data_IF_961754534086
#
_entry.id   IF_961754534086
#
_cell.length_a   1.000
_cell.length_b   1.000
_cell.length_c   1.000
_cell.angle_alpha   90.00
_cell.angle_beta   90.00
_cell.angle_gamma   90.00
#
_symmetry.space_group_name_H-M   'P 1'
#
loop_
_entity.id
_entity.type
_entity.pdbx_description
1 polymer ?
#
# COMPACT_ATOMS: atom_id res chain seq x y z
N UNK A 1 -46.78 -8.07 -2.25
CA UNK A 1 -46.40 -6.38 -2.50
C UNK A 1 -46.65 -5.62 -1.03
N UNK A 2 -47.42 -5.92 -0.25
CA UNK A 2 -48.01 -5.48 0.42
C UNK A 2 -47.12 -6.03 2.02
N UNK A 3 -46.77 -7.12 2.01
CA UNK A 3 -45.93 -7.12 3.16
C UNK A 3 -44.54 -7.41 2.81
N UNK A 4 -44.11 -6.53 1.82
CA UNK A 4 -42.46 -6.04 1.42
C UNK A 4 -42.20 -4.60 2.01
N UNK A 5 -43.76 -3.89 2.16
CA UNK A 5 -44.12 -2.53 2.44
C UNK A 5 -43.98 -2.77 4.28
N UNK A 6 -44.32 -3.67 4.65
CA UNK A 6 -44.86 -3.51 6.08
C UNK A 6 -43.56 -4.30 6.86
N UNK A 7 -42.71 -4.87 6.24
CA UNK A 7 -41.45 -5.33 6.60
C UNK A 7 -40.36 -4.41 6.79
N UNK A 8 -40.12 -3.50 5.00
CA UNK A 8 -39.35 -2.61 5.16
C UNK A 8 -39.46 -1.19 6.61
N UNK A 9 -40.97 -1.33 6.59
CA UNK A 9 -40.91 -0.01 7.61
C UNK A 9 -40.93 -0.67 9.22
N UNK A 10 -40.96 -2.01 9.57
CA UNK A 10 -40.63 -2.46 10.20
C UNK A 10 -39.25 -2.26 10.96
N UNK A 11 -38.59 -2.81 9.87
CA UNK A 11 -37.49 -3.08 9.67
C UNK A 11 -36.68 -1.72 9.99
N UNK A 12 -36.74 -0.64 9.55
CA UNK A 12 -36.99 0.87 9.92
C UNK A 12 -36.84 1.50 10.92
N UNK A 13 -38.13 1.18 11.90
CA UNK A 13 -38.81 1.09 13.31
C UNK A 13 -37.36 0.49 14.11
N UNK A 14 -37.34 -0.92 13.86
CA UNK A 14 -36.10 -1.55 14.55
C UNK A 14 -34.42 -0.87 14.45
N UNK A 15 -34.14 -0.57 13.20
CA UNK A 15 -32.93 0.37 13.20
C UNK A 15 -33.06 1.45 13.70
N UNK A 16 -34.39 2.16 13.74
CA UNK A 16 -34.61 3.95 14.57
C UNK A 16 -34.17 3.76 16.18
N UNK A 17 -34.75 2.69 16.30
CA UNK A 17 -34.84 2.71 17.72
C UNK A 17 -33.17 1.67 18.05
N UNK A 18 -32.72 1.22 17.44
CA UNK A 18 -31.48 0.64 17.71
C UNK A 18 -30.74 1.92 17.87
N UNK A 19 -30.87 2.76 16.77
CA UNK A 19 -30.07 4.00 17.14
C UNK A 19 -30.10 5.05 17.70
N UNK A 20 -31.37 4.68 18.37
CA UNK A 20 -31.61 5.63 19.46
C UNK A 20 -30.75 4.81 20.80
N UNK A 21 -30.77 3.82 21.16
CA UNK A 21 -30.30 3.08 22.27
C UNK A 21 -28.90 3.09 22.45
N UNK A 22 -28.53 2.83 20.74
CA UNK A 22 -26.75 2.63 20.82
C UNK A 22 -26.01 4.05 20.27
N UNK A 23 -27.03 5.33 20.44
CA UNK A 23 -26.06 6.29 19.26
C UNK A 23 -25.83 6.25 17.93
N UNK A 24 -25.75 5.05 17.20
CA UNK A 24 -25.53 4.53 16.24
C UNK A 24 -26.73 4.26 15.24
N UNK A 25 -26.42 5.03 14.39
CA UNK A 25 -27.82 4.85 12.90
C UNK A 25 -27.39 3.93 11.95
N UNK A 26 -28.10 3.41 11.41
CA UNK A 26 -27.66 2.31 10.55
C UNK A 26 -27.74 0.99 10.61
N UNK A 27 -27.61 0.03 9.33
CA UNK A 27 -26.99 -1.66 9.65
C UNK A 27 -25.89 -1.46 10.29
N UNK A 28 -25.78 -1.92 11.45
CA UNK A 28 -24.42 -2.57 12.01
C UNK A 28 -23.40 -3.63 11.38
N UNK A 29 -22.35 -3.07 10.87
CA UNK A 29 -21.33 -3.85 10.43
C UNK A 29 -21.10 -5.33 10.86
N UNK A 30 -20.92 -6.18 10.69
CA UNK A 30 -20.69 -7.69 10.99
C UNK A 30 -19.23 -8.17 10.47
N UNK A 31 -19.01 -8.40 11.54
CA UNK A 31 -17.26 -8.22 11.32
C UNK A 31 -16.82 -9.20 12.09
N UNK A 32 -16.05 -10.45 11.37
CA UNK A 32 -15.26 -12.27 11.74
C UNK A 32 -13.77 -11.03 12.24
N UNK A 33 -13.75 -12.18 13.27
CA UNK A 33 -12.12 -11.91 13.92
C UNK A 33 -11.85 -13.47 14.05
N UNK A 34 -10.68 -13.83 13.39
CA UNK A 34 -9.90 -15.01 14.11
C UNK A 34 -8.80 -14.92 15.44
N UNK A 35 -9.42 -15.67 15.98
CA UNK A 35 -8.73 -15.39 17.43
C UNK A 35 -7.46 -15.79 17.68
N UNK A 36 -7.67 -16.71 17.06
CA UNK A 36 -6.29 -18.14 17.52
C UNK A 36 -4.86 -17.59 17.06
N UNK A 37 -3.97 -17.92 17.12
CA UNK A 37 -2.54 -17.06 16.03
C UNK A 37 -2.13 -16.02 16.92
N UNK A 38 -2.53 -15.04 18.00
CA UNK A 38 -1.98 -14.78 18.45
C UNK A 38 -0.30 -14.70 18.97
N UNK A 39 0.44 -13.73 19.43
CA UNK A 39 1.79 -14.04 20.14
C UNK A 39 1.48 -14.14 21.51
N UNK A 40 -0.02 -12.78 21.71
CA UNK A 40 0.00 -12.56 23.40
C UNK A 40 -1.41 -13.14 23.59
N UNK A 41 -1.42 -14.43 23.14
CA UNK A 41 -2.73 -15.28 23.36
C UNK A 41 -4.16 -14.78 23.35
N UNK A 42 -5.23 -15.39 22.91
CA UNK A 42 -6.52 -15.40 22.48
C UNK A 42 -7.18 -14.44 23.58
N UNK A 43 -6.90 -14.60 24.37
CA UNK A 43 -6.99 -13.13 25.62
C UNK A 43 -7.00 -11.80 25.32
N UNK A 44 -6.39 -11.63 24.56
CA UNK A 44 -5.66 -10.46 23.86
C UNK A 44 -6.83 -10.15 22.11
N UNK A 45 -6.89 -11.27 21.60
CA UNK A 45 -8.05 -10.67 20.48
C UNK A 45 -9.86 -10.96 21.01
N UNK A 46 -10.07 -11.94 22.25
CA UNK A 46 -10.97 -11.47 22.67
C UNK A 46 -11.67 -9.90 23.55
N UNK A 47 -10.38 -9.63 23.78
CA UNK A 47 -10.48 -8.01 24.60
C UNK A 47 -10.30 -7.25 23.63
N UNK A 48 -10.04 -7.15 22.19
CA UNK A 48 -10.16 -6.41 21.13
C UNK A 48 -11.45 -6.52 20.59
N UNK A 49 -12.12 -7.43 20.37
CA UNK A 49 -13.22 -7.87 19.99
C UNK A 49 -14.67 -7.26 20.79
N UNK A 50 -14.26 -7.41 22.51
CA UNK A 50 -15.17 -6.71 23.33
C UNK A 50 -15.42 -5.05 22.92
N UNK A 51 -13.83 -4.46 22.96
CA UNK A 51 -13.82 -3.28 22.87
C UNK A 51 -14.08 -2.55 21.51
N UNK A 52 -14.41 -3.64 20.60
CA UNK A 52 -14.84 -2.98 19.11
C UNK A 52 -16.20 -3.04 18.81
N UNK A 53 -16.75 -3.79 19.59
CA UNK A 53 -18.35 -4.06 19.73
C UNK A 53 -18.89 -3.07 20.26
N UNK A 54 -18.46 -2.47 21.35
CA UNK A 54 -19.20 -1.21 21.82
C UNK A 54 -19.29 0.01 20.53
N UNK A 55 -18.44 -0.16 19.55
CA UNK A 55 -18.80 0.79 18.66
C UNK A 55 -19.74 0.81 17.81
N UNK A 56 -21.04 -0.27 17.90
CA UNK A 56 -22.18 -0.27 17.14
C UNK A 56 -21.39 -1.51 15.88
N UNK A 57 -20.50 -2.45 16.23
CA UNK A 57 -20.03 -3.26 15.11
C UNK A 57 -20.60 -4.78 15.82
N UNK A 58 -21.16 -5.41 15.14
CA UNK A 58 -21.11 -6.94 15.68
C UNK A 58 -20.21 -7.78 15.44
N UNK A 59 -19.73 -7.95 16.12
CA UNK A 59 -18.12 -8.77 16.11
C UNK A 59 -18.77 -10.81 16.28
N UNK A 60 -17.98 -11.31 15.50
CA UNK A 60 -18.15 -12.55 15.14
C UNK A 60 -16.82 -12.88 15.74
N UNK A 61 -16.18 -13.77 16.81
CA UNK A 61 -15.40 -14.28 17.01
C UNK A 61 -15.21 -15.67 16.97
N UNK A 62 -14.31 -15.84 15.80
CA UNK A 62 -13.81 -17.02 15.95
C UNK A 62 -13.21 -17.54 16.57
N UNK A 63 -13.18 -18.40 17.71
CA UNK A 63 -12.28 -19.19 18.67
C UNK A 63 -12.69 -20.14 19.18
N UNK A 64 -12.27 -19.79 20.81
CA UNK A 64 -12.20 -21.02 21.99
C UNK A 64 -13.38 -19.98 23.09
N UNK A 65 -12.92 -18.87 23.36
CA UNK A 65 -13.23 -17.75 23.88
C UNK A 65 -14.50 -17.22 24.03
N UNK A 66 -15.60 -16.98 25.31
CA UNK A 66 -16.77 -16.42 24.91
C UNK A 66 -16.62 -15.02 25.83
N UNK A 67 -17.43 -14.20 25.39
CA UNK A 67 -17.84 -13.03 26.09
C UNK A 67 -19.31 -12.36 26.09
N UNK A 68 -19.36 -11.68 26.68
CA UNK A 68 -21.17 -10.60 26.17
C UNK A 68 -20.25 -9.79 25.80
N UNK A 69 -21.63 -9.46 24.79
CA UNK A 69 -21.91 -8.39 23.32
C UNK A 69 -20.95 -8.92 22.48
N UNK A 70 -20.21 -10.03 21.97
CA UNK A 70 -19.41 -10.96 21.25
C UNK A 70 -20.02 -12.11 20.72
N UNK A 71 -20.22 -12.44 19.68
CA UNK A 71 -21.01 -13.77 19.03
C UNK A 71 -19.44 -14.75 18.95
N UNK A 72 -19.84 -15.62 19.62
CA UNK A 72 -18.19 -16.42 19.71
C UNK A 72 -18.86 -17.51 18.74
N UNK A 73 -18.41 -18.26 17.37
CA UNK A 73 -18.17 -19.41 16.67
C UNK A 73 -16.77 -20.21 17.08
N UNK A 74 -17.57 -21.00 17.55
CA UNK A 74 -16.09 -21.89 18.60
C UNK A 74 -15.56 -23.15 16.98
N UNK A 75 -14.79 -22.66 17.61
CA UNK A 75 -13.27 -23.35 16.34
C UNK A 75 -12.35 -24.62 17.21
N UNK A 76 -12.25 -25.88 16.96
CA UNK A 76 -10.61 -26.15 17.64
C UNK A 76 -9.70 -25.91 17.54
N UNK A 77 -9.30 -25.46 16.54
CA UNK A 77 -7.93 -24.63 15.80
C UNK A 77 -8.08 -23.73 15.13
N UNK A 78 -6.42 -23.01 14.70
CA UNK A 78 -6.50 -22.06 13.74
C UNK A 78 -7.06 -22.26 12.33
N UNK A 79 -6.46 -23.32 11.49
CA UNK A 79 -7.28 -23.75 10.20
C UNK A 79 -8.78 -23.91 10.53
N UNK A 80 -9.53 -24.43 11.26
CA UNK A 80 -10.77 -24.40 10.99
C UNK A 80 -11.41 -23.21 11.48
N UNK A 81 -10.47 -22.52 11.99
CA UNK A 81 -10.95 -20.87 12.47
C UNK A 81 -10.97 -20.30 10.68
N UNK A 82 -10.06 -20.64 10.22
CA UNK A 82 -9.72 -19.84 8.74
C UNK A 82 -10.47 -20.36 7.79
N UNK A 83 -10.41 -21.56 7.68
CA UNK A 83 -12.13 -22.10 6.68
C UNK A 83 -13.26 -22.10 7.14
N UNK A 84 -13.80 -21.62 8.70
CA UNK A 84 -15.18 -20.63 9.02
C UNK A 84 -15.14 -19.14 8.57
N UNK A 85 -13.95 -18.67 9.18
CA UNK A 85 -13.92 -17.33 8.31
C UNK A 85 -14.39 -17.18 6.80
N UNK A 86 -13.48 -17.90 6.20
CA UNK A 86 -14.15 -18.34 4.22
C UNK A 86 -15.28 -18.71 4.09
N UNK A 87 -16.17 -19.49 4.79
CA UNK A 87 -17.40 -19.77 4.79
C UNK A 87 -18.55 -18.71 4.93
N UNK A 88 -18.07 -17.61 6.65
CA UNK A 88 -18.84 -16.94 6.30
C UNK A 88 -19.01 -15.92 5.71
N UNK A 89 -17.83 -15.32 5.04
CA UNK A 89 -17.55 -14.34 3.92
C UNK A 89 -18.18 -14.86 3.24
N UNK A 90 -18.51 -15.63 2.71
CA UNK A 90 -18.66 -16.30 1.18
C UNK A 90 -20.51 -15.83 1.00
N UNK A 91 -20.78 -16.76 2.78
CA UNK A 91 -22.18 -17.48 2.47
C UNK A 91 -22.92 -15.48 2.72
N UNK A 92 -22.23 -14.45 3.24
CA UNK A 92 -22.42 -12.98 4.10
C UNK A 92 -23.11 -13.17 4.93
N UNK A 93 -22.60 -14.10 5.88
CA UNK A 93 -22.98 -14.74 7.30
C UNK A 93 -22.27 -12.74 7.71
N UNK A 94 -20.95 -12.53 7.55
CA UNK A 94 -20.44 -11.24 7.51
C UNK A 94 -19.97 -10.60 6.76
N UNK A 95 -20.08 -9.24 6.98
CA UNK A 95 -19.40 -8.01 5.71
C UNK A 95 -18.02 -8.32 5.59
N UNK A 96 -17.14 -8.81 6.68
CA UNK A 96 -15.97 -8.31 6.79
C UNK A 96 -15.29 -9.17 7.79
N UNK A 97 -13.86 -9.77 7.49
CA UNK A 97 -12.74 -10.48 8.51
C UNK A 97 -12.06 -9.70 8.62
N UNK A 98 -11.20 -9.94 10.22
CA UNK A 98 -10.30 -9.63 10.77
C UNK A 98 -9.43 -10.85 11.27
N UNK A 99 -7.74 -10.74 10.08
CA UNK A 99 -7.29 -12.27 10.61
C UNK A 99 -5.80 -11.81 10.71
N UNK A 100 -5.11 -13.08 11.35
CA UNK A 100 -3.27 -12.69 11.39
C UNK A 100 -2.90 -13.12 9.69
N UNK A 101 -2.98 -13.69 9.48
CA UNK A 101 -2.40 -14.75 7.66
C UNK A 101 -3.51 -14.62 6.91
N UNK A 102 -3.45 -14.19 5.91
CA UNK A 102 -4.49 -14.61 4.47
C UNK A 102 -3.57 -14.72 3.01
N UNK A 103 -3.86 -15.76 2.23
CA UNK A 103 -3.05 -16.09 1.25
C UNK A 103 -4.16 -15.50 -0.07
N UNK A 104 -3.16 -13.96 -0.26
CA UNK A 104 -4.02 -13.06 -1.20
C UNK A 104 -3.87 -13.72 -2.48
N UNK A 105 -4.43 -13.59 -3.52
CA UNK A 105 -3.92 -13.59 -4.60
C UNK A 105 -3.66 -12.92 -5.35
N UNK A 106 -2.34 -12.76 -6.11
CA UNK A 106 -1.38 -11.91 -6.93
C UNK A 106 -2.35 -11.02 -8.13
N UNK A 107 -2.18 -9.73 -7.59
CA UNK A 107 -3.33 -8.98 -8.24
C UNK A 107 -4.07 -8.21 -6.85
N UNK A 108 -4.11 -8.51 -6.00
CA UNK A 108 -4.51 -8.08 -4.84
C UNK A 108 -3.06 -7.12 -3.36
N UNK A 109 -3.47 -6.32 -2.98
CA UNK A 109 -2.85 -5.87 -1.94
C UNK A 109 -3.07 -5.47 -0.63
N UNK A 110 -2.80 -5.20 0.16
CA UNK A 110 -3.40 -4.66 1.73
C UNK A 110 -2.72 -2.85 1.20
N UNK A 111 -3.79 -2.24 2.09
CA UNK A 111 -3.64 -0.59 2.46
C UNK A 111 -3.89 -0.69 3.96
N UNK A 112 -2.35 -0.92 4.52
CA UNK A 112 -2.55 -0.25 5.96
C UNK A 112 -2.92 1.20 6.54
N UNK A 113 -2.78 1.12 7.60
CA UNK A 113 -3.29 2.49 8.30
C UNK A 113 -2.55 2.55 9.52
N UNK A 114 -1.88 3.78 9.46
CA UNK A 114 -0.89 3.79 10.71
C UNK A 114 -1.18 5.20 11.32
N UNK A 115 -0.82 5.66 12.38
CA UNK A 115 -0.79 6.70 13.10
C UNK A 115 0.65 7.38 13.33
N UNK A 116 0.98 8.39 12.83
CA UNK A 116 2.15 9.00 12.81
C UNK A 116 3.42 9.37 14.21
N UNK A 117 4.25 9.36 14.35
CA UNK A 117 4.30 9.93 15.64
C UNK A 117 4.93 11.02 15.69
N UNK A 118 5.24 11.83 14.97
CA UNK A 118 5.28 13.12 14.84
C UNK A 118 4.00 14.15 14.67
N UNK A 119 3.28 14.18 14.32
CA UNK A 119 1.99 14.78 14.48
C UNK A 119 0.39 14.11 14.89
N UNK A 120 0.72 12.62 15.35
CA UNK A 120 -0.61 11.28 15.62
C UNK A 120 -1.63 11.84 14.02
N UNK A 121 -1.26 11.81 13.09
CA UNK A 121 -2.29 12.17 12.32
C UNK A 121 -1.96 10.60 11.51
N UNK A 122 -3.13 10.37 10.90
CA UNK A 122 -3.73 8.99 10.29
C UNK A 122 -2.95 8.85 8.87
N UNK A 123 -2.52 8.45 8.37
CA UNK A 123 -2.15 7.60 6.93
C UNK A 123 -2.50 6.62 6.28
N UNK A 124 -2.68 6.36 5.31
CA UNK A 124 -2.89 4.98 4.69
C UNK A 124 -1.48 4.81 4.36
N UNK A 125 -1.08 3.48 4.12
CA UNK A 125 0.07 2.82 3.40
C UNK A 125 -0.34 2.11 2.65
N UNK A 126 0.29 1.78 1.19
CA UNK A 126 -0.32 1.31 0.01
C UNK A 126 0.96 0.74 -0.74
N UNK A 127 1.56 0.01 -0.52
CA UNK A 127 1.25 -1.20 0.07
C UNK A 127 1.86 -1.90 0.96
N UNK A 128 1.07 -2.81 2.21
CA UNK A 128 2.40 -3.62 3.31
C UNK A 128 1.77 -4.91 3.05
N UNK A 129 0.80 -5.94 2.87
CA UNK A 129 1.16 -7.05 2.30
C UNK A 129 0.43 -7.52 0.84
N UNK A 130 0.83 -8.68 0.83
CA UNK A 130 0.53 -9.08 -0.78
C UNK A 130 0.84 -8.34 -2.12
N UNK A 131 0.45 -9.19 -2.84
CA UNK A 131 1.11 -8.52 -4.34
C UNK A 131 0.38 -7.96 -5.48
N UNK A 132 0.47 -6.58 -5.62
CA UNK A 132 -0.55 -6.03 -6.78
C UNK A 132 -0.12 -6.56 -8.10
N UNK A 133 1.22 -6.71 -8.32
CA UNK A 133 2.16 -7.02 -9.84
C UNK A 133 3.40 -7.91 -9.28
N UNK A 134 3.67 -8.52 -10.33
CA UNK A 134 5.08 -8.92 -10.02
C UNK A 134 6.29 -8.02 -10.67
N UNK A 135 5.51 -7.08 -11.35
CA UNK A 135 6.70 -5.73 -11.55
C UNK A 135 6.43 -4.34 -10.51
N UNK A 136 7.23 -4.19 -10.24
CA UNK A 136 7.66 -3.28 -8.89
C UNK A 136 6.65 -2.20 -9.33
N UNK A 137 6.80 -1.88 -10.49
CA UNK A 137 6.88 -0.29 -10.82
C UNK A 137 4.97 -0.07 -10.99
N UNK A 138 4.32 -1.23 -12.00
CA UNK A 138 3.38 -1.91 -11.87
C UNK A 138 2.74 -1.72 -10.90
N UNK A 139 3.40 -2.43 -9.32
CA UNK A 139 2.68 -2.35 -8.09
C UNK A 139 2.55 -1.19 -7.78
N UNK A 140 3.63 -0.58 -7.56
CA UNK A 140 3.22 0.90 -7.23
C UNK A 140 2.31 1.68 -7.49
N UNK A 141 2.30 1.41 -9.01
CA UNK A 141 0.82 2.15 -9.87
C UNK A 141 -0.35 2.03 -9.49
N UNK A 142 -0.66 0.20 -9.30
CA UNK A 142 -1.79 0.03 -8.51
C UNK A 142 -2.04 -0.14 -7.06
N UNK A 143 -1.15 0.20 -6.32
CA UNK A 143 -0.89 0.16 -4.77
C UNK A 143 -1.56 2.06 -4.74
N UNK A 144 -1.32 3.25 -5.65
CA UNK A 144 -1.98 3.88 -5.24
C UNK A 144 -3.34 4.44 -5.23
N UNK A 145 -3.90 3.39 -6.49
CA UNK A 145 -4.99 3.16 -6.95
C UNK A 145 -5.79 2.44 -5.68
N UNK A 146 -5.26 1.55 -5.10
CA UNK A 146 -5.53 0.85 -3.90
C UNK A 146 -5.87 1.47 -2.46
N UNK A 147 -4.60 2.35 -2.57
CA UNK A 147 -5.28 3.48 -1.65
C UNK A 147 -6.12 4.53 -1.66
N UNK A 148 -6.15 5.23 -2.90
CA UNK A 148 -7.18 6.42 -3.38
C UNK A 148 -8.59 5.41 -2.94
N UNK A 149 -9.10 4.26 -2.90
CA UNK A 149 -9.88 2.96 -2.85
C UNK A 149 -10.31 3.33 -1.28
N UNK A 150 -9.43 2.71 -0.57
CA UNK A 150 -9.65 2.30 0.41
C UNK A 150 -9.59 3.86 1.23
N UNK A 151 -9.39 4.72 0.87
CA UNK A 151 -9.16 6.42 1.63
C UNK A 151 -10.52 6.97 1.00
N UNK A 152 -11.07 6.96 0.09
CA UNK A 152 -12.46 7.49 -0.46
C UNK A 152 -13.71 6.82 0.49
N UNK A 153 -13.76 5.22 0.40
CA UNK A 153 -14.44 4.05 1.33
C UNK A 153 -14.06 4.85 2.66
N UNK A 154 -12.97 5.06 3.31
CA UNK A 154 -12.90 5.75 4.47
C UNK A 154 -13.77 7.44 4.70
N UNK A 155 -14.63 7.91 3.82
CA UNK A 155 -14.75 8.82 3.33
C UNK A 155 -13.91 10.21 3.36
N UNK A 156 -12.68 10.17 2.65
CA UNK A 156 -11.90 11.27 2.29
C UNK A 156 -12.21 11.11 0.74
N UNK A 157 -12.98 12.14 0.23
CA UNK A 157 -13.22 12.89 -0.77
C UNK A 157 -12.15 12.99 -1.87
N UNK A 158 -11.16 13.78 -1.22
CA UNK A 158 -10.30 14.34 -2.38
C UNK A 158 -8.51 14.15 -1.47
N UNK A 159 -7.98 12.23 -1.17
CA UNK A 159 -7.38 11.93 -0.64
C UNK A 159 -5.67 12.38 -1.30
N UNK A 160 -4.74 12.87 -0.79
CA UNK A 160 -3.67 13.48 -1.27
C UNK A 160 -2.76 11.96 -1.41
N UNK A 161 -2.24 12.04 -2.77
CA UNK A 161 -1.42 10.54 -2.60
C UNK A 161 0.46 11.14 -2.71
N UNK A 162 1.22 10.70 -1.87
CA UNK A 162 2.71 10.74 -2.15
C UNK A 162 3.49 9.39 -2.15
N UNK A 163 4.25 9.42 -2.56
CA UNK A 163 5.17 8.28 -3.43
C UNK A 163 6.76 8.20 -2.81
N UNK A 164 6.55 7.43 -2.05
CA UNK A 164 8.05 7.09 -1.06
C UNK A 164 9.07 7.35 -2.08
N UNK A 165 10.31 7.79 -1.73
CA UNK A 165 11.53 7.65 -2.35
C UNK A 165 12.28 6.23 -2.21
N UNK A 166 11.41 5.25 -2.71
CA UNK A 166 12.07 4.20 -2.81
C UNK A 166 12.30 3.68 -4.26
N UNK A 167 13.11 2.75 -5.32
CA UNK A 167 13.46 2.58 -5.97
C UNK A 167 11.82 1.97 -7.16
N UNK A 168 12.12 2.99 -8.43
CA UNK A 168 10.71 3.13 -8.93
C UNK A 168 10.12 4.37 -8.69
N UNK A 169 10.10 5.17 -7.75
CA UNK A 169 9.29 6.13 -7.54
C UNK A 169 8.97 7.04 -8.73
N UNK A 170 10.24 7.19 -9.27
CA UNK A 170 10.24 8.40 -10.52
C UNK A 170 9.16 7.73 -11.76
N UNK A 171 9.18 7.14 -11.81
CA UNK A 171 8.36 6.12 -13.08
C UNK A 171 7.32 6.03 -12.84
N UNK A 172 6.97 5.37 -11.28
CA UNK A 172 5.59 5.71 -10.89
C UNK A 172 5.19 6.65 -10.45
N UNK A 173 5.84 8.10 -10.43
CA UNK A 173 5.53 9.41 -10.45
C UNK A 173 4.54 9.86 -11.84
N UNK A 174 5.89 9.56 -13.32
CA UNK A 174 5.59 9.79 -14.47
C UNK A 174 4.03 9.39 -15.30
N UNK A 175 3.87 7.50 -14.25
CA UNK A 175 2.21 7.20 -14.76
C UNK A 175 1.73 7.62 -14.01
N UNK A 176 1.09 7.82 -12.65
CA UNK A 176 0.47 8.74 -12.28
C UNK A 176 -0.14 9.85 -12.66
N UNK A 177 0.73 10.70 -12.95
CA UNK A 177 1.08 11.85 -14.01
C UNK A 177 0.32 12.36 -15.17
N UNK A 178 0.28 11.15 -15.58
CA UNK A 178 0.31 10.59 -16.94
C UNK A 178 -1.68 9.75 -17.12
N UNK A 179 -2.16 9.79 -15.97
CA UNK A 179 -3.58 9.13 -15.65
C UNK A 179 -3.85 9.89 -15.41
N UNK A 180 -3.04 10.99 -14.28
CA UNK A 180 -4.23 12.39 -14.08
C UNK A 180 -4.37 12.99 -15.42
N UNK A 181 -3.03 13.25 -16.57
CA UNK A 181 -3.58 14.26 -17.50
C UNK A 181 -4.53 13.44 -18.77
N UNK A 182 -5.03 12.15 -18.81
CA UNK A 182 -5.66 11.68 -19.34
C UNK A 182 -7.40 11.48 -18.64
N UNK A 183 -7.33 12.37 -17.03
CA UNK A 183 -8.62 12.74 -16.64
C UNK A 183 -8.76 12.08 -15.39
N UNK A 184 -7.82 11.08 -15.02
CA UNK A 184 -8.04 10.26 -13.86
C UNK A 184 -7.91 11.25 -12.46
N UNK A 185 -9.04 11.88 -11.59
CA UNK A 185 -8.86 12.69 -10.65
C UNK A 185 -7.47 12.56 -9.91
N UNK A 186 -6.68 12.21 -9.63
CA UNK A 186 -5.45 12.55 -8.74
C UNK A 186 -4.92 13.73 -7.79
N UNK A 187 -5.04 13.48 -6.79
CA UNK A 187 -4.34 14.73 -5.70
C UNK A 187 -3.17 14.34 -5.58
N UNK A 188 -2.04 15.00 -6.01
CA UNK A 188 -0.52 14.87 -5.35
C UNK A 188 -0.52 15.98 -4.17
N UNK A 189 0.32 15.08 -2.96
CA UNK A 189 0.99 15.82 -2.22
C UNK A 189 2.36 16.16 -2.17
N UNK A 190 2.26 17.54 -1.48
CA UNK A 190 3.71 18.43 -1.43
C UNK A 190 4.43 17.74 -0.33
N UNK A 191 5.85 17.47 -1.01
CA UNK A 191 7.29 17.05 0.17
C UNK A 191 7.39 18.07 1.29
N UNK A 192 7.52 18.08 2.56
CA UNK A 192 8.08 19.74 3.13
C UNK A 192 9.16 19.77 2.96
N UNK A 193 9.94 19.45 2.16
CA UNK A 193 11.12 19.94 1.59
C UNK A 193 11.18 21.02 0.72
N UNK A 194 12.63 21.81 0.51
CA UNK A 194 12.61 22.83 -0.69
C UNK A 194 12.05 23.01 -1.51
N UNK A 195 12.04 21.88 -2.54
CA UNK A 195 11.88 21.58 -3.74
C UNK A 195 10.52 20.40 -4.43
N UNK A 196 9.84 20.87 -2.99
CA UNK A 196 8.49 20.18 -3.25
C UNK A 196 8.75 19.31 -3.58
N UNK A 197 7.43 18.86 -3.95
CA UNK A 197 6.80 17.69 -5.38
C UNK A 197 6.51 16.39 -4.50
N UNK A 198 6.06 15.38 -5.19
CA UNK A 198 4.65 14.55 -4.42
C UNK A 198 5.50 12.77 -4.36
N UNK A 199 7.04 13.16 -4.38
CA UNK A 199 8.24 12.42 -4.30
C UNK A 199 8.74 12.42 -2.66
N UNK A 200 8.25 11.80 -1.73
CA UNK A 200 8.39 11.86 -0.17
C UNK A 200 9.62 11.06 0.32
N UNK A 201 10.02 11.61 1.33
CA UNK A 201 10.93 11.14 2.08
C UNK A 201 10.59 10.62 3.27
N UNK A 202 11.64 10.24 4.53
CA UNK A 202 11.12 9.52 6.15
C UNK A 202 10.81 10.90 6.44
N UNK A 203 10.83 12.07 6.55
CA UNK A 203 10.17 13.14 7.46
C UNK A 203 9.10 13.58 6.76
N UNK A 204 8.60 13.17 5.69
CA UNK A 204 6.78 13.38 5.20
C UNK A 204 6.21 12.21 5.61
N UNK A 205 7.17 10.87 6.12
CA UNK A 205 6.27 9.65 6.89
C UNK A 205 6.01 9.77 7.90
N UNK A 206 6.49 10.75 8.83
CA UNK A 206 6.65 10.77 10.10
C UNK A 206 5.28 12.34 10.81
N UNK A 207 5.63 12.94 9.30
CA UNK A 207 4.66 14.37 9.73
C UNK A 207 2.93 13.55 9.35
N UNK A 208 2.87 12.26 8.44
CA UNK A 208 1.70 12.15 7.40
C UNK A 208 1.79 13.34 6.69
N UNK A 209 2.78 13.95 5.38
CA UNK A 209 2.69 14.72 4.52
C UNK A 209 1.56 14.54 3.49
N UNK A 210 1.03 13.17 2.78
CA UNK A 210 -0.10 12.61 2.17
C UNK A 210 -0.65 12.06 3.09
N UNK A 211 -1.79 12.32 2.30
CA UNK A 211 -3.18 10.95 2.74
C UNK A 211 -2.90 9.70 2.68
N UNK A 212 -2.34 9.47 1.49
CA UNK A 212 -1.76 7.75 0.94
C UNK A 212 -0.26 8.23 1.13
N UNK A 213 0.36 6.90 1.64
CA UNK A 213 1.71 6.78 1.36
C UNK A 213 2.18 5.56 0.40
N UNK A 214 2.09 6.17 -1.10
CA UNK A 214 2.55 4.68 -2.14
C UNK A 214 3.72 4.27 -2.36
N UNK A 215 4.16 2.86 -1.49
CA UNK A 215 5.61 1.86 -1.38
C UNK A 215 5.25 0.37 -2.31
N UNK A 216 6.42 -0.08 -2.13
CA UNK A 216 6.33 -1.52 -2.16
C UNK A 216 5.98 -2.12 -1.01
N UNK A 217 5.71 -3.50 -1.40
CA UNK A 217 5.47 -4.43 0.22
C UNK A 217 6.09 -4.31 1.10
N UNK A 218 7.57 -4.39 1.24
CA UNK A 218 8.12 -5.17 1.82
C UNK A 218 8.47 -3.72 3.03
N UNK A 219 8.73 -2.44 2.26
CA UNK A 219 9.08 -1.16 3.05
C UNK A 219 7.74 -0.84 3.61
N UNK A 220 6.59 -1.08 3.12
CA UNK A 220 5.24 -0.55 3.81
C UNK A 220 4.71 -1.85 5.04
N UNK A 221 5.23 -2.69 4.75
CA UNK A 221 5.41 -3.73 5.90
C UNK A 221 6.08 -3.45 6.74
N UNK A 222 7.50 -2.90 6.92
CA UNK A 222 8.51 -2.53 7.94
C UNK A 222 7.82 -1.11 8.32
N UNK A 223 7.58 -0.52 7.60
CA UNK A 223 7.35 1.02 8.31
C UNK A 223 5.73 0.57 8.84
N UNK A 224 4.27 -0.19 8.51
CA UNK A 224 3.34 -0.50 9.55
C UNK A 224 3.98 -1.10 11.19
N UNK A 225 4.90 -1.81 10.82
CA UNK A 225 5.47 -2.78 12.06
C UNK A 225 6.41 -1.69 12.55
N UNK A 226 7.29 -0.74 12.65
CA UNK A 226 8.17 0.21 13.14
C UNK A 226 6.73 1.25 13.57
N UNK A 227 6.45 2.04 12.82
CA UNK A 227 5.26 2.95 13.38
C UNK A 227 3.99 2.76 14.27
N UNK A 228 3.30 1.12 14.68
CA UNK A 228 2.65 0.70 15.07
C UNK A 228 3.13 0.08 16.49
N UNK A 229 4.17 -0.53 16.34
CA UNK A 229 5.25 -0.50 17.64
C UNK A 229 6.09 0.61 18.29
N UNK A 230 6.31 1.77 18.33
CA UNK A 230 6.96 2.76 17.94
C UNK A 230 6.99 3.01 19.99
N UNK A 231 5.67 3.26 20.07
CA UNK A 231 5.26 3.46 21.69
C UNK A 231 5.56 2.43 22.76
N UNK A 232 5.87 1.28 22.31
CA UNK A 232 6.03 0.02 22.85
C UNK A 232 7.69 -0.13 22.82
N UNK A 233 8.45 0.57 22.36
CA UNK A 233 10.31 0.36 22.36
C UNK A 233 10.47 -0.81 21.36
N UNK A 234 9.25 -1.39 20.37
CA UNK A 234 9.44 -2.57 19.39
C UNK A 234 8.67 -3.98 20.09
N UNK A 235 8.29 -4.10 21.44
CA UNK A 235 8.22 -4.81 21.95
C UNK A 235 6.49 -6.06 21.26
N UNK A 236 5.46 -4.55 21.06
CA UNK A 236 4.54 -5.53 20.01
C UNK A 236 3.43 -4.06 19.78
N UNK A 237 2.55 -4.25 18.69
CA UNK A 237 2.37 -2.74 17.69
C UNK A 237 1.07 -2.90 18.84
N UNK A 238 0.88 -1.28 19.42
CA UNK A 238 -0.26 -0.45 19.65
C UNK A 238 -0.66 0.47 19.41
N UNK A 239 -0.07 0.86 18.32
CA UNK A 239 -0.94 2.14 17.42
C UNK A 239 -1.21 1.64 16.16
N UNK A 240 -2.53 2.25 15.52
CA UNK A 240 -2.83 2.10 14.25
C UNK A 240 -4.09 1.34 14.19
N UNK A 241 -4.26 0.74 12.72
CA UNK A 241 -4.90 0.09 12.38
C UNK A 241 -4.49 -1.53 11.70
N UNK A 242 -3.70 -1.97 12.13
CA UNK A 242 -2.82 -2.83 11.42
C UNK A 242 -2.82 -2.83 9.78
N UNK A 243 -2.81 -3.93 9.10
CA UNK A 243 -2.17 -4.05 7.54
C UNK A 243 -2.96 -3.65 6.31
N UNK A 244 -4.21 -3.57 6.95
CA UNK A 244 -5.73 -3.22 6.37
C UNK A 244 -6.35 -4.20 5.58
N UNK A 245 -7.14 -3.96 4.84
CA UNK A 245 -7.53 -4.64 3.73
C UNK A 245 -7.36 -5.09 2.20
N UNK A 246 -7.22 -6.42 1.97
CA UNK A 246 -6.91 -7.04 0.72
C UNK A 246 -7.28 -5.75 -0.47
N UNK A 247 -6.96 -5.49 -1.12
CA UNK A 247 -7.64 -4.63 -2.23
C UNK A 247 -7.16 -4.99 -3.93
N UNK A 248 -8.00 -5.25 -4.71
CA UNK A 248 -7.25 -5.62 -6.39
C UNK A 248 -8.39 -5.53 -6.82
N UNK A 249 -8.95 -5.64 -8.36
CA UNK A 249 -9.66 -5.53 -9.29
C UNK A 249 -10.29 -6.90 -9.22
N UNK A 250 -11.48 -6.89 -9.18
CA UNK A 250 -12.67 -8.07 -9.43
C UNK A 250 -12.53 -8.73 -7.93
N UNK A 251 -11.92 -8.34 -6.99
CA UNK A 251 -11.59 -8.90 -5.79
C UNK A 251 -12.77 -8.57 -4.81
N UNK A 252 -13.40 -8.82 -4.42
CA UNK A 252 -15.04 -8.42 -3.86
C UNK A 252 -15.09 -9.12 -2.55
N UNK A 253 -13.68 -9.67 -1.82
CA UNK A 253 -13.68 -10.45 0.03
C UNK A 253 -12.97 -9.07 0.78
N UNK A 254 -13.77 -8.79 1.64
CA UNK A 254 -13.15 -7.51 2.58
C UNK A 254 -12.33 -8.72 3.87
N UNK A 255 -11.39 -8.88 3.43
CA UNK A 255 -10.02 -9.63 4.44
C UNK A 255 -9.46 -8.37 4.98
N UNK A 256 -9.27 -8.19 6.27
CA UNK A 256 -8.18 -7.04 6.80
C UNK A 256 -7.17 -8.02 7.45
N UNK A 257 -6.18 -7.66 7.29
CA UNK A 257 -4.80 -8.51 7.68
C UNK A 257 -4.32 -7.57 9.15
N UNK A 258 -3.77 -8.29 10.43
CA UNK A 258 -3.25 -7.70 11.75
C UNK A 258 -1.91 -8.86 11.64
N UNK A 259 -0.94 -8.09 12.38
CA UNK A 259 0.20 -8.87 12.93
C UNK A 259 -0.07 -10.31 13.81
N UNK A 260 0.55 -11.08 14.13
CA UNK A 260 0.58 -12.21 15.07
C UNK A 260 0.94 -11.57 16.54
N UNK A 261 1.77 -10.32 16.26
CA UNK A 261 2.37 -9.29 17.35
C UNK A 261 1.09 -7.90 17.44
N UNK A 262 0.22 -7.73 16.69
CA UNK A 262 -0.32 -7.05 16.87
C UNK A 262 -1.00 -7.42 18.46
N UNK A 263 -1.26 -6.00 19.35
CA UNK A 263 -2.32 -6.03 20.88
C UNK A 263 -3.49 -5.74 20.26
N UNK A 264 -4.26 -5.82 21.48
CA UNK A 264 -5.57 -5.82 21.32
C UNK A 264 -5.74 -4.32 20.74
N UNK A 265 -5.35 -3.13 21.16
CA UNK A 265 -5.83 -2.35 20.58
C UNK A 265 -5.80 -1.90 19.03
N UNK A 266 -4.86 -2.18 18.25
CA UNK A 266 -4.50 -2.88 16.66
C UNK A 266 -5.59 -3.23 16.16
N UNK A 267 -5.99 -4.70 17.08
CA UNK A 267 -7.14 -5.48 16.12
C UNK A 267 -8.53 -4.81 16.66
N UNK A 268 -8.63 -4.17 17.67
CA UNK A 268 -9.90 -3.36 17.51
C UNK A 268 -10.30 -2.19 16.76
N UNK A 269 -8.83 -1.24 16.27
CA UNK A 269 -8.73 -0.97 15.45
C UNK A 269 -9.03 -0.88 14.32
N UNK A 270 -8.60 -2.09 13.79
CA UNK A 270 -8.44 -3.21 12.15
C UNK A 270 -10.13 -3.68 11.87
N UNK A 271 -10.77 -4.08 13.11
CA UNK A 271 -12.31 -4.40 13.22
C UNK A 271 -13.27 -3.09 13.00
N UNK A 272 -12.64 -1.74 13.66
CA UNK A 272 -12.90 -0.45 13.50
C UNK A 272 -12.78 0.42 11.63
N UNK A 273 -11.85 -0.13 10.88
CA UNK A 273 -11.69 0.13 10.16
C UNK A 273 -12.00 -1.05 9.06
N UNK A 274 -12.54 -2.00 9.59
CA UNK A 274 -13.03 -3.18 8.16
C UNK A 274 -14.88 -2.52 8.60
N UNK A 275 -15.28 -2.10 9.67
CA UNK A 275 -16.78 -1.72 9.47
C UNK A 275 -16.88 -0.16 9.26
N UNK A 276 -15.76 0.68 9.09
CA UNK A 276 -15.95 1.85 8.14
C UNK A 276 -15.97 1.96 6.96
N UNK A 277 -15.21 1.04 6.28
CA UNK A 277 -14.80 0.13 4.85
C UNK A 277 -16.33 -0.12 4.24
N UNK A 278 -16.66 -0.84 5.17
CA UNK A 278 -18.49 -1.68 4.71
C UNK A 278 -19.25 -0.12 4.49
N UNK A 279 -19.25 0.41 5.79
CA UNK A 279 -20.31 1.32 5.92
C UNK A 279 -20.07 2.63 4.59
N UNK A 280 -18.76 2.56 4.42
CA UNK A 280 -18.20 3.33 2.85
C UNK A 280 -18.23 2.59 1.92
N UNK A 281 -18.72 0.86 1.77
CA UNK A 281 -19.25 0.89 0.58
C UNK A 281 -18.15 0.45 -0.51
N UNK A 282 -16.57 0.00 0.28
CA UNK A 282 -15.73 -0.50 -0.54
C UNK A 282 -16.05 -0.89 -1.77
N UNK A 283 -16.54 -1.72 -1.90
CA UNK A 283 -16.24 -2.68 -3.42
C UNK A 283 -17.38 -1.49 -4.37
N UNK A 284 -18.39 -1.06 -4.27
CA UNK A 284 -18.87 0.40 -4.95
C UNK A 284 -17.66 1.46 -5.27
N UNK A 285 -17.11 2.10 -4.42
CA UNK A 285 -15.85 2.47 -4.49
C UNK A 285 -14.73 2.10 -5.50
N UNK A 286 -14.46 0.90 -4.98
CA UNK A 286 -13.46 0.13 -5.99
C UNK A 286 -13.97 -0.02 -7.74
N UNK A 287 -15.01 -0.32 -7.77
CA UNK A 287 -15.55 -1.07 -8.79
C UNK A 287 -15.74 0.83 -9.90
N UNK A 288 -16.20 2.04 -9.08
CA UNK A 288 -15.72 3.47 -9.72
C UNK A 288 -14.47 3.56 -9.91
N UNK A 289 -13.79 3.46 -9.13
CA UNK A 289 -12.26 3.50 -9.40
C UNK A 289 -11.43 2.64 -10.47
N UNK A 290 -11.22 1.94 -10.35
CA UNK A 290 -11.10 0.81 -11.39
C UNK A 290 -11.84 0.88 -12.97
N UNK A 291 -12.96 1.70 -12.91
CA UNK A 291 -13.85 1.62 -13.97
C UNK A 291 -13.22 3.27 -14.61
N UNK A 292 -12.80 4.14 -13.66
CA UNK A 292 -12.34 5.28 -13.93
C UNK A 292 -10.80 5.23 -14.37
N UNK A 293 -10.03 4.42 -13.97
CA UNK A 293 -9.08 4.35 -14.39
C UNK A 293 -8.20 3.61 -15.94
N UNK A 294 -9.65 2.49 -15.70
CA UNK A 294 -9.52 1.71 -16.94
C UNK A 294 -10.08 2.98 -18.19
N UNK A 295 -10.79 3.90 -18.12
CA UNK A 295 -11.15 5.04 -19.14
C UNK A 295 -9.67 5.70 -19.16
N UNK A 296 -8.90 6.13 -18.10
CA UNK A 296 -7.87 7.02 -18.38
C UNK A 296 -6.72 6.12 -19.21
N UNK A 297 -6.70 4.84 -19.64
CA UNK A 297 -6.12 4.75 -20.23
C UNK A 297 -4.84 3.63 -19.07
N UNK A 298 -5.14 3.56 -18.01
CA UNK A 298 -4.12 2.36 -17.33
C UNK A 298 -3.49 1.53 -18.12
N UNK A 299 -4.50 0.88 -18.66
CA UNK A 299 -3.35 -0.36 -19.76
C UNK A 299 -2.16 0.17 -20.18
N UNK A 300 -2.54 1.01 -21.27
CA UNK A 300 -1.37 1.53 -22.07
C UNK A 300 -0.09 2.03 -21.82
N UNK A 301 -0.52 2.90 -20.15
CA UNK A 301 0.48 3.37 -19.37
C UNK A 301 1.30 2.15 -18.93
N UNK A 302 0.23 0.74 -18.77
CA UNK A 302 1.52 -0.43 -18.35
C UNK A 302 2.23 -0.72 -18.92
N UNK A 303 1.46 -1.30 -19.96
CA UNK A 303 1.87 -1.93 -21.85
C UNK A 303 3.45 -0.91 -21.91
N UNK A 304 3.01 0.56 -21.90
CA UNK A 304 4.26 1.38 -22.25
C UNK A 304 5.54 1.06 -21.83
N UNK A 305 5.08 1.08 -20.34
CA UNK A 305 5.97 0.69 -19.06
C UNK A 305 6.63 -0.37 -19.64
N UNK A 306 6.03 -1.49 -19.99
CA UNK A 306 6.51 -3.14 -20.29
C UNK A 306 7.09 -3.06 -21.41
N UNK A 307 6.95 -2.38 -22.40
CA UNK A 307 7.97 -2.11 -23.94
C UNK A 307 9.06 -1.15 -23.33
N UNK A 308 9.12 -0.89 -22.56
CA UNK A 308 10.27 0.33 -22.07
C UNK A 308 11.28 -0.55 -21.39
N UNK A 309 10.87 -1.45 -20.24
CA UNK A 309 11.74 -2.59 -19.84
C UNK A 309 12.05 -3.56 -20.97
N UNK A 310 11.91 -3.95 -22.35
CA UNK A 310 12.31 -4.72 -22.92
C UNK A 310 13.74 -4.73 -23.42
N UNK A 311 14.52 -5.94 -22.80
CA UNK A 311 16.39 -5.35 -23.33
C UNK A 311 15.89 -4.88 -24.85
N UNK A 312 16.67 -3.95 -25.28
CA UNK A 312 17.11 -3.53 -26.61
C UNK A 312 17.26 -4.98 -27.18
N UNK A 313 16.82 -5.51 -28.64
CA UNK A 313 17.36 -7.00 -29.03
C UNK A 313 18.65 -6.60 -29.07
N UNK A 314 19.09 -7.58 -28.32
CA UNK A 314 21.05 -8.43 -28.58
C UNK A 314 21.33 -7.56 -28.15
N UNK A 315 21.88 -6.98 -27.01
CA UNK A 315 23.27 -6.16 -26.63
C UNK A 315 24.40 -7.01 -27.76
N UNK A 316 24.59 -5.92 -28.64
CA UNK A 316 26.20 -6.38 -29.27
C UNK A 316 27.05 -6.21 -28.04
N UNK A 317 27.68 -7.48 -27.66
CA UNK A 317 29.11 -7.73 -27.08
C UNK A 317 29.89 -6.24 -27.27
N UNK A 318 29.57 -5.66 -26.38
CA UNK A 318 30.46 -4.10 -26.24
C UNK A 318 32.01 -4.64 -25.82
N UNK A 319 32.79 -4.78 -26.65
CA UNK A 319 34.42 -5.21 -26.16
C UNK A 319 34.82 -3.62 -25.38
N UNK A 320 35.20 -4.28 -23.98
CA UNK A 320 35.77 -3.39 -23.52
C UNK A 320 36.93 -2.80 -24.12
N UNK A 321 37.14 -1.63 -24.21
CA UNK A 321 38.54 -0.88 -24.61
C UNK A 321 39.95 -1.29 -24.05
N UNK A 322 41.09 -1.46 -24.65
CA UNK A 322 42.27 -1.53 -23.44
C UNK A 322 42.22 -0.66 -22.39
N UNK A 323 42.74 -1.08 -20.95
CA UNK A 323 42.63 -0.36 -19.71
C UNK A 323 43.35 0.84 -19.66
N UNK A 324 42.60 1.74 -18.97
CA UNK A 324 43.68 3.23 -19.09
C UNK A 324 43.78 3.42 -17.60
N UNK A 325 44.53 3.93 -16.88
CA UNK A 325 44.36 4.82 -15.68
C UNK A 325 43.51 5.75 -15.67
N UNK A 326 42.38 5.75 -14.62
CA UNK A 326 40.91 6.88 -14.83
C UNK A 326 41.37 7.61 -13.44
N UNK A 327 41.70 8.53 -13.66
CA UNK A 327 42.01 9.35 -13.05
C UNK A 327 40.66 10.55 -12.53
N UNK A 328 40.37 11.34 -13.74
CA UNK A 328 39.10 12.06 -13.89
C UNK A 328 37.80 11.31 -13.71
N UNK A 329 36.64 12.21 -12.68
CA UNK A 329 35.34 11.34 -12.71
C UNK A 329 33.81 12.55 -13.08
N UNK A 330 33.22 12.12 -13.52
CA UNK A 330 32.06 12.97 -14.34
C UNK A 330 30.84 11.89 -13.23
N UNK A 331 30.21 13.46 -11.98
CA UNK A 331 29.28 12.98 -11.48
C UNK A 331 28.02 13.59 -12.18
N UNK A 332 26.78 13.33 -11.55
CA UNK A 332 25.71 13.23 -11.96
C UNK A 332 24.62 12.21 -13.23
N UNK A 333 25.33 11.02 -12.20
CA UNK A 333 24.09 10.03 -13.21
C UNK A 333 23.08 9.21 -12.63
N UNK A 334 22.50 8.85 -13.02
CA UNK A 334 21.76 7.92 -12.02
C UNK A 334 22.14 6.30 -11.67
N UNK A 335 22.48 5.82 -10.86
CA UNK A 335 23.30 4.76 -10.42
C UNK A 335 22.70 3.57 -11.37
N UNK A 336 21.08 3.28 -12.03
CA UNK A 336 20.84 2.36 -13.11
C UNK A 336 21.47 2.48 -14.15
N UNK A 337 22.02 4.02 -14.43
CA UNK A 337 22.41 4.31 -15.99
C UNK A 337 23.77 4.25 -16.21
N UNK A 338 24.74 3.87 -14.74
CA UNK A 338 26.00 3.97 -14.77
C UNK A 338 26.82 3.08 -15.87
N UNK A 339 25.91 2.20 -15.86
CA UNK A 339 26.55 0.44 -16.83
C UNK A 339 26.49 0.65 -18.10
N UNK A 340 25.20 1.37 -18.69
CA UNK A 340 24.92 1.69 -19.45
C UNK A 340 25.82 3.04 -20.14
N UNK A 341 25.95 3.69 -19.74
CA UNK A 341 27.18 4.84 -19.82
C UNK A 341 28.49 4.54 -19.93
N UNK A 342 28.38 3.63 -19.17
CA UNK A 342 30.42 3.04 -19.43
C UNK A 342 30.31 2.17 -20.96
N UNK A 343 29.24 1.29 -21.38
CA UNK A 343 29.25 0.61 -22.55
C UNK A 343 29.34 1.70 -23.28
N UNK A 344 27.99 2.81 -23.24
CA UNK A 344 28.25 3.95 -24.59
C UNK A 344 29.78 4.40 -24.65
N UNK A 345 30.58 4.68 -23.70
CA UNK A 345 31.96 4.92 -23.78
C UNK A 345 32.88 4.28 -24.63
N UNK A 346 32.35 2.89 -23.68
CA UNK A 346 33.53 1.39 -24.42
C UNK A 346 32.83 1.73 -26.00
N UNK A 347 31.90 1.70 -26.58
CA UNK A 347 31.65 1.77 -28.16
C UNK A 347 32.08 3.25 -28.31
N UNK A 348 32.78 4.10 -27.92
CA UNK A 348 33.35 4.77 -28.69
C UNK A 348 35.49 5.17 -28.58
N UNK A 349 35.58 3.61 -27.67
CA UNK A 349 36.72 3.09 -27.84
C UNK A 349 37.55 4.09 -26.51
N UNK A 350 36.27 4.74 -25.72
CA UNK A 350 36.97 5.07 -24.60
C UNK A 350 36.74 4.26 -23.18
N UNK A 351 38.17 4.58 -22.36
CA UNK A 351 37.56 3.56 -21.24
C UNK A 351 37.38 4.12 -19.98
N UNK A 352 36.12 3.48 -19.31
CA UNK A 352 35.72 4.13 -18.67
C UNK A 352 35.49 2.89 -17.61
N UNK A 353 35.40 3.34 -15.95
CA UNK A 353 34.88 2.70 -14.93
C UNK A 353 33.92 3.11 -14.02
N UNK A 354 32.65 2.77 -13.80
CA UNK A 354 31.58 2.83 -13.15
C UNK A 354 32.31 2.75 -11.39
N UNK A 355 32.14 3.93 -10.82
CA UNK A 355 32.43 3.56 -9.43
C UNK A 355 31.22 4.78 -8.28
N UNK A 356 31.80 4.72 -7.08
CA UNK A 356 30.75 5.86 -6.08
C UNK A 356 31.88 7.05 -5.60
N UNK A 357 31.40 7.81 -5.68
CA UNK A 357 31.91 9.23 -5.54
C UNK A 357 31.32 10.01 -4.14
N UNK A 358 31.89 10.60 -3.35
CA UNK A 358 31.46 11.36 -2.34
C UNK A 358 29.93 11.73 -2.32
N UNK A 359 29.65 12.48 -3.60
CA UNK A 359 28.45 12.83 -3.70
C UNK A 359 27.45 12.34 -4.77
N UNK A 360 28.06 10.85 -4.84
CA UNK A 360 27.03 10.02 -5.26
C UNK A 360 27.72 9.10 -6.82
N UNK A 361 26.53 8.41 -7.16
CA UNK A 361 27.67 7.64 -8.35
C UNK A 361 28.03 8.28 -9.36
N UNK A 362 29.52 7.90 -10.12
CA UNK A 362 30.34 8.54 -10.94
C UNK A 362 30.73 7.46 -11.99
N UNK A 363 31.31 8.45 -13.52
CA UNK A 363 31.88 7.19 -14.16
C UNK A 363 33.42 7.95 -14.12
N UNK A 364 34.55 6.92 -13.96
CA UNK A 364 35.95 7.15 -14.17
C UNK A 364 36.57 7.49 -15.97
N UNK A 365 37.16 8.52 -15.51
CA UNK A 365 37.97 8.58 -17.13
C UNK A 365 39.09 8.89 -17.44
N UNK A 366 39.84 8.61 -18.21
CA UNK A 366 41.34 9.22 -18.36
C UNK A 366 41.40 10.54 -18.02
N UNK A 367 41.83 11.55 -17.88
CA UNK A 367 42.07 12.80 -17.73
C UNK A 367 41.91 13.72 -19.45
N UNK A 368 42.64 12.59 -20.47
CA UNK A 368 42.86 13.12 -21.77
C UNK A 368 41.46 12.44 -22.26
N UNK A 369 40.68 11.64 -21.64
CA UNK A 369 39.07 11.17 -22.07
C UNK A 369 38.34 12.21 -21.25
N UNK A 370 38.20 13.02 -20.56
CA UNK A 370 36.94 13.48 -19.53
C UNK A 370 36.18 14.35 -20.91
N UNK A 371 36.86 15.48 -21.31
CA UNK A 371 35.97 16.42 -22.12
C UNK A 371 35.01 16.05 -23.14
N UNK A 372 35.23 14.59 -23.51
CA UNK A 372 34.99 14.26 -24.98
C UNK A 372 33.91 13.18 -24.19
N UNK A 373 33.81 12.89 -22.78
CA UNK A 373 33.30 11.42 -22.14
C UNK A 373 32.07 12.39 -21.60
N UNK A 374 32.09 13.70 -21.48
CA UNK A 374 31.24 14.59 -20.48
C UNK A 374 30.36 14.89 -22.07
N UNK A 375 30.97 15.41 -22.69
CA UNK A 375 30.01 15.80 -24.18
C UNK A 375 29.47 14.94 -25.06
N UNK A 376 29.87 13.31 -25.03
CA UNK A 376 29.18 12.41 -25.23
C UNK A 376 27.56 12.18 -24.08
N UNK A 377 28.18 11.64 -22.83
CA UNK A 377 26.87 11.70 -21.85
C UNK A 377 25.77 12.52 -22.22
N UNK A 378 26.58 14.08 -22.12
CA UNK A 378 25.48 14.90 -22.41
C UNK A 378 23.85 15.00 -23.87
N UNK A 379 24.61 14.66 -24.75
CA UNK A 379 24.82 13.94 -25.67
C UNK A 379 23.11 13.08 -25.98
N UNK A 380 23.52 11.87 -24.71
CA UNK A 380 22.50 11.08 -24.51
C UNK A 380 21.00 11.18 -23.62
N UNK A 381 21.62 12.52 -22.90
CA UNK A 381 20.89 12.97 -21.78
C UNK A 381 21.12 12.19 -20.40
N UNK A 382 22.33 11.68 -19.88
CA UNK A 382 22.52 10.61 -19.14
C UNK A 382 23.63 11.41 -18.28
N UNK A 383 23.68 12.50 -18.32
CA UNK A 383 24.83 13.63 -17.39
C UNK A 383 24.20 15.25 -16.96
N UNK A 384 24.15 15.44 -15.87
CA UNK A 384 23.41 16.74 -15.57
C UNK A 384 24.70 17.49 -15.24
N UNK A 385 25.95 17.74 -15.59
CA UNK A 385 26.48 18.39 -15.53
C UNK A 385 26.79 19.83 -15.87
#
# INVERSE_FOLDING_TARGET
MANSIERMIADTFMEMAQGLETGSFGKRPKVALTGMGSEHGEENSMAAAIEAAKDGIDVYYIGTLEAEGVTTVKVANDEEGHDKMEEMLKNGEVDAAVTMHFPFPIGVSTVGRCVTPATAKEMFIANTTGTSSTDRIEGMIKNAIYGIIAAKACGKKNPTVGILNVDGARQTEKALKKLQENGYPIEFAESGRADGGCVMRGNDVLQASPDIMVTDSLTGNIMVKMLSSFTTGGSFEATGFGYGPGIGEGYEQLVMIVSRASGAPVIANAIRYAAQLVRGKVFEVAKEEFAAVKKAGLKEILDEHKASQKPAAAEEEVKEPPKEVVTAQIPGIEVMDLEDAVKVLWKLGIYAESGMGCTGPIIRVSDANLAKAEEELKKIGRAHV
#
